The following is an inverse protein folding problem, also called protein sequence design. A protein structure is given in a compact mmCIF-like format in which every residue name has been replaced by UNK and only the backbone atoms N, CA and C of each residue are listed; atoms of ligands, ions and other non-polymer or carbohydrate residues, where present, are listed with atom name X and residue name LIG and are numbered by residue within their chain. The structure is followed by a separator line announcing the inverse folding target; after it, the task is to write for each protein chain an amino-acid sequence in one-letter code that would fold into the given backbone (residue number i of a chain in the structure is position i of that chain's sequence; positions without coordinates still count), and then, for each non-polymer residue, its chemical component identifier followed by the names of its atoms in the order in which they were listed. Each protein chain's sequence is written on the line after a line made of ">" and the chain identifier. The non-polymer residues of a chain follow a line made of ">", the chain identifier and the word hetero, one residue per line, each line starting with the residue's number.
data_IF_444665315573
#
_entry.id   IF_444665315573
#
_cell.length_a   1.000
_cell.length_b   1.000
_cell.length_c   1.000
_cell.angle_alpha   90.00
_cell.angle_beta   90.00
_cell.angle_gamma   90.00
#
_symmetry.space_group_name_H-M   'P 1'
#
loop_
_entity.id
_entity.type
_entity.pdbx_description
1 polymer ?
#
# COMPACT_ATOMS: atom_id res chain seq x y z
N UNK A 1 6.17 -14.77 5.87
CA UNK A 1 4.94 -14.30 5.66
C UNK A 1 5.10 -13.20 3.84
N UNK A 2 4.70 -13.07 2.88
CA UNK A 2 5.05 -12.48 1.93
C UNK A 2 4.49 -10.91 2.21
N UNK A 3 5.51 -10.33 1.78
CA UNK A 3 4.77 -8.60 2.37
C UNK A 3 4.79 -8.22 0.96
N UNK A 4 4.00 -7.22 0.46
CA UNK A 4 3.72 -7.06 -0.88
C UNK A 4 3.91 -5.34 -0.22
N UNK A 5 5.05 -4.88 -1.66
CA UNK A 5 5.05 -3.27 -1.62
C UNK A 5 4.39 -2.57 -2.70
N UNK A 6 3.17 -1.90 -2.03
CA UNK A 6 2.18 -1.21 -2.69
C UNK A 6 3.03 0.05 -3.21
N UNK A 7 3.58 0.15 -4.55
CA UNK A 7 4.07 1.46 -4.89
C UNK A 7 3.05 1.62 -6.16
N UNK A 8 2.81 3.49 -6.46
CA UNK A 8 2.21 3.66 -7.64
C UNK A 8 2.47 5.16 -7.44
N UNK A 9 1.67 5.96 -7.65
CA UNK A 9 1.23 7.50 -8.25
C UNK A 9 0.61 8.10 -6.68
N UNK A 10 1.23 9.27 -6.16
CA UNK A 10 0.34 9.50 -4.98
C UNK A 10 0.35 11.03 -5.06
N UNK A 11 0.69 11.73 -6.25
CA UNK A 11 0.12 13.37 -6.26
C UNK A 11 -0.55 13.78 -5.81
N UNK A 12 -1.86 13.41 -5.69
CA UNK A 12 -3.35 14.04 -5.18
C UNK A 12 -3.78 12.62 -4.28
N UNK A 13 -5.07 13.37 -4.25
CA UNK A 13 -5.73 12.16 -2.66
C UNK A 13 -6.51 11.41 -3.14
N UNK A 14 -6.96 11.31 -4.43
CA UNK A 14 -7.42 10.30 -5.20
C UNK A 14 -6.66 8.84 -5.20
N UNK A 15 -5.44 9.06 -5.72
CA UNK A 15 -4.22 8.00 -6.22
C UNK A 15 -4.08 7.36 -5.05
N UNK A 16 -3.75 8.18 -3.71
CA UNK A 16 -3.40 7.83 -2.46
C UNK A 16 -4.99 6.78 -2.18
N UNK A 17 -6.24 7.23 -2.29
CA UNK A 17 -7.20 6.45 -1.91
C UNK A 17 -7.21 4.82 -2.87
N UNK A 18 -6.76 4.80 -3.95
CA UNK A 18 -6.86 4.34 -4.96
C UNK A 18 -5.54 2.84 -4.37
N UNK A 19 -4.49 3.52 -3.84
CA UNK A 19 -3.47 2.39 -3.53
C UNK A 19 -3.92 1.96 -2.12
N UNK A 20 -4.42 2.67 -1.09
CA UNK A 20 -5.43 1.92 0.08
C UNK A 20 -6.23 1.12 -0.48
N UNK A 21 -7.10 0.86 -1.56
CA UNK A 21 -7.86 0.18 -2.20
C UNK A 21 -7.38 -1.17 -2.48
N UNK A 22 -6.08 -0.64 -3.15
CA UNK A 22 -5.48 -1.90 -3.63
C UNK A 22 -5.18 -2.84 -2.53
N UNK A 23 -4.58 -1.84 -1.80
CA UNK A 23 -3.55 -2.79 -0.31
C UNK A 23 -5.02 -3.24 0.80
N UNK A 24 -6.26 -2.82 0.63
CA UNK A 24 -6.98 -3.22 1.48
C UNK A 24 -7.52 -4.71 0.44
N UNK A 25 -7.44 -5.07 -0.57
CA UNK A 25 -7.98 -6.24 -1.36
C UNK A 25 -7.07 -7.39 -1.22
N UNK A 26 -5.51 -7.23 -0.95
CA UNK A 26 -4.75 -7.62 -0.43
C UNK A 26 -4.52 -8.15 0.60
N UNK A 27 -4.91 -7.07 1.52
CA UNK A 27 -4.58 -7.42 3.42
C UNK A 27 -6.07 -9.13 3.41
N UNK A 28 -7.33 -8.26 2.50
CA UNK A 28 -8.71 -9.74 2.43
C UNK A 28 -8.10 -10.30 2.28
N UNK A 29 -7.30 -10.85 1.11
CA UNK A 29 -6.59 -12.16 0.70
C UNK A 29 -5.47 -12.66 1.53
N UNK A 30 -5.21 -12.09 2.94
CA UNK A 30 -4.40 -12.77 3.92
C UNK A 30 -2.86 -12.41 3.02
N UNK A 31 -2.83 -11.60 2.54
CA UNK A 31 -1.24 -10.86 2.34
C UNK A 31 -0.51 -9.68 3.28
N UNK A 32 0.34 -9.62 3.76
CA UNK A 32 0.83 -8.28 4.49
C UNK A 32 1.02 -7.19 3.65
N UNK A 33 0.97 -6.43 3.20
CA UNK A 33 0.99 -4.93 2.60
C UNK A 33 2.07 -4.02 3.09
N UNK A 34 2.72 -3.14 2.20
CA UNK A 34 3.59 -1.93 2.64
C UNK A 34 2.96 -0.43 2.01
N UNK A 35 2.57 0.59 2.30
CA UNK A 35 2.35 1.48 1.63
C UNK A 35 2.94 2.92 2.03
N UNK A 36 4.31 3.37 1.13
CA UNK A 36 4.53 4.67 1.51
C UNK A 36 4.39 5.57 2.58
N UNK A 37 2.75 5.99 1.73
CA UNK A 37 2.62 7.13 1.90
C UNK A 37 1.74 6.97 3.83
N UNK A 38 1.36 5.52 3.74
CA UNK A 38 0.50 5.11 4.93
C UNK A 38 1.10 4.52 6.47
N UNK A 39 2.45 3.74 6.11
CA UNK A 39 3.03 3.59 6.67
C UNK A 39 4.95 3.44 7.00
N UNK A 40 5.02 5.38 6.25
CA UNK A 40 5.78 5.74 6.22
C UNK A 40 7.37 4.71 5.50
N UNK A 41 8.73 5.36 5.68
CA UNK A 41 9.80 4.62 5.58
C UNK A 41 10.19 3.66 5.83
N UNK A 42 10.45 2.38 4.78
CA UNK A 42 10.57 0.97 5.62
C UNK A 42 12.30 1.68 5.21
N UNK A 43 13.18 1.53 6.21
CA UNK A 43 14.31 1.64 6.41
C UNK A 43 15.39 0.01 6.33
N UNK A 44 15.34 -0.44 5.17
CA UNK A 44 16.10 -1.47 4.84
C UNK A 44 17.34 -1.26 5.72
#
# INVERSE_FOLDING_TARGET
>A
MLRVYCAGPLFNARERAEMDSIASVLEQAGFSTFLPHRDGLEFA
#
